data_IF_183153955592
#
_entry.id   IF_183153955592
#
_cell.length_a   1.000
_cell.length_b   1.000
_cell.length_c   1.000
_cell.angle_alpha   90.00
_cell.angle_beta   90.00
_cell.angle_gamma   90.00
#
_symmetry.space_group_name_H-M   'P 1'
#
loop_
_entity.id
_entity.type
_entity.pdbx_description
1 polymer ?
#
# COMPACT_ATOMS: atom_id res chain seq x y z
N UNK A 1 -11.79 7.27 26.55
CA UNK A 1 -11.03 7.80 25.14
C UNK A 1 -12.32 7.51 24.14
N UNK A 2 -12.60 9.17 23.95
CA UNK A 2 -14.05 9.35 22.97
C UNK A 2 -14.19 8.42 22.22
N UNK A 3 -15.04 7.60 21.64
CA UNK A 3 -15.58 6.92 20.36
C UNK A 3 -15.25 7.46 19.17
N UNK A 4 -15.54 8.45 19.16
CA UNK A 4 -14.92 9.19 17.79
C UNK A 4 -13.71 9.27 17.72
N UNK A 5 -12.91 9.26 18.54
CA UNK A 5 -11.40 8.82 18.08
C UNK A 5 -10.96 7.99 17.83
N UNK A 6 -11.60 6.73 18.91
CA UNK A 6 -11.30 5.52 18.41
C UNK A 6 -11.38 4.83 16.81
N UNK A 7 -12.68 5.53 16.57
CA UNK A 7 -13.08 5.92 14.98
C UNK A 7 -12.34 5.67 14.20
N UNK A 8 -11.56 7.40 14.33
CA UNK A 8 -11.01 8.25 13.62
C UNK A 8 -9.40 7.26 13.12
N UNK A 9 -8.79 6.38 14.60
CA UNK A 9 -7.50 6.31 14.15
C UNK A 9 -7.65 4.31 13.87
N UNK A 10 -8.67 3.96 13.79
CA UNK A 10 -9.12 3.00 13.51
C UNK A 10 -8.93 3.25 11.58
N UNK A 11 -10.04 4.24 11.24
CA UNK A 11 -9.92 4.76 9.91
C UNK A 11 -8.33 4.86 9.25
N UNK A 12 -7.45 5.73 10.06
CA UNK A 12 -5.93 5.76 9.77
C UNK A 12 -5.33 4.25 9.92
N UNK A 13 -5.38 3.53 10.99
CA UNK A 13 -4.85 1.59 10.65
C UNK A 13 -4.96 1.82 9.10
N UNK A 14 -6.21 1.13 9.19
CA UNK A 14 -7.00 0.30 8.18
C UNK A 14 -6.54 0.85 6.72
N UNK A 15 -7.15 2.25 7.09
CA UNK A 15 -6.18 3.18 5.32
C UNK A 15 -4.73 3.09 5.13
N UNK A 16 -4.03 2.89 5.99
CA UNK A 16 -2.47 2.97 6.12
C UNK A 16 -2.01 1.01 5.94
N UNK A 17 -2.99 0.30 6.37
CA UNK A 17 -2.80 -0.96 5.89
C UNK A 17 -2.96 -1.34 4.29
N UNK A 18 -3.85 -0.65 3.82
CA UNK A 18 -4.27 -0.82 2.65
C UNK A 18 -3.13 -0.10 1.90
N UNK A 19 -2.68 0.98 1.71
CA UNK A 19 -1.67 1.61 1.30
C UNK A 19 -0.46 0.86 0.91
N UNK A 20 -0.02 0.43 1.86
CA UNK A 20 1.13 -0.48 2.42
C UNK A 20 1.04 -1.50 1.56
N UNK A 21 -0.47 -2.27 1.53
CA UNK A 21 -0.45 -3.14 0.46
C UNK A 21 -0.57 -3.29 -0.92
N UNK A 22 -1.03 -2.02 -1.24
CA UNK A 22 -1.44 -1.25 -2.87
C UNK A 22 0.07 -1.41 -3.01
N UNK A 23 0.98 -0.52 -2.45
CA UNK A 23 2.42 0.06 -2.61
C UNK A 23 2.69 -1.39 -3.33
N UNK A 24 3.14 -2.27 -2.72
CA UNK A 24 4.16 -2.96 -2.61
C UNK A 24 3.79 -4.08 -3.92
N UNK A 25 2.02 -4.29 -3.67
CA UNK A 25 1.79 -5.08 -5.13
C UNK A 25 1.93 -3.83 -6.28
N UNK A 26 1.97 -2.97 -6.16
CA UNK A 26 1.98 -1.99 -7.29
C UNK A 26 3.21 -1.99 -7.37
N UNK A 27 4.93 -2.22 -6.86
CA UNK A 27 5.50 -2.17 -6.86
C UNK A 27 6.31 -3.60 -7.46
N UNK A 28 5.57 -4.63 -7.33
CA UNK A 28 5.60 -6.05 -7.75
C UNK A 28 5.34 -5.64 -9.57
N UNK A 29 4.01 -5.05 -9.86
CA UNK A 29 3.48 -5.17 -10.86
C UNK A 29 4.13 -3.85 -11.92
N UNK A 30 4.85 -2.96 -11.41
CA UNK A 30 5.76 -2.52 -11.97
C UNK A 30 7.05 -3.41 -12.53
N UNK A 31 7.52 -4.27 -11.62
CA UNK A 31 8.92 -4.49 -12.19
C UNK A 31 8.85 -6.12 -12.87
N UNK A 32 7.53 -6.29 -13.23
CA UNK A 32 6.70 -7.15 -13.93
C UNK A 32 6.52 -7.02 -15.66
N UNK A 33 5.48 -5.53 -15.32
CA UNK A 33 5.44 -5.45 -16.52
C UNK A 33 5.68 -3.87 -17.33
N UNK A 34 6.26 -3.87 -18.19
CA UNK A 34 7.25 -2.31 -18.40
C UNK A 34 5.60 -1.55 -18.83
N UNK A 35 4.62 -1.48 -19.15
CA UNK A 35 3.62 -0.74 -19.26
C UNK A 35 3.29 -0.11 -17.89
N UNK A 36 3.36 -0.73 -16.90
CA UNK A 36 2.80 -0.30 -15.44
C UNK A 36 3.98 0.91 -15.25
N UNK A 37 5.24 0.57 -15.58
CA UNK A 37 6.58 1.05 -15.11
C UNK A 37 6.78 2.44 -15.74
N UNK A 38 6.06 2.35 -16.99
CA UNK A 38 6.43 3.51 -17.81
C UNK A 38 5.15 4.71 -17.43
N UNK A 39 3.85 3.76 -17.16
CA UNK A 39 2.84 4.65 -16.69
C UNK A 39 3.24 5.71 -15.12
N UNK A 40 3.53 4.55 -14.34
CA UNK A 40 4.64 5.32 -12.70
C UNK A 40 5.82 6.25 -13.33
N UNK A 41 6.73 6.28 -14.06
CA UNK A 41 7.41 6.87 -14.73
C UNK A 41 6.78 8.35 -15.55
N UNK A 42 6.06 8.50 -15.03
CA UNK A 42 5.66 10.39 -15.98
C UNK A 42 6.54 11.54 -15.33
N UNK A 43 7.59 11.30 -14.34
CA UNK A 43 8.35 12.24 -13.92
C UNK A 43 9.69 11.97 -14.13
N UNK A 44 10.09 11.76 -15.05
CA UNK A 44 11.73 11.31 -15.05
C UNK A 44 12.66 11.24 -14.84
N UNK A 45 12.98 12.31 -13.85
CA UNK A 45 13.97 12.48 -13.00
C UNK A 45 14.09 12.31 -11.77
N UNK A 46 13.04 11.64 -11.46
CA UNK A 46 12.59 10.55 -9.92
C UNK A 46 12.04 9.35 -10.19
N UNK A 47 12.20 9.27 -11.30
CA UNK A 47 11.44 7.51 -11.44
C UNK A 47 10.03 7.54 -11.25
N UNK A 48 9.55 5.68 -11.51
CA UNK A 48 8.66 5.55 -11.16
C UNK A 48 8.30 5.21 -9.42
N UNK A 49 9.18 5.89 -8.81
CA UNK A 49 9.03 5.55 -7.08
C UNK A 49 7.56 6.85 -6.83
N UNK A 50 8.10 7.80 -7.51
CA UNK A 50 7.02 9.06 -7.56
C UNK A 50 5.86 8.65 -7.64
N UNK A 51 5.77 7.62 -8.77
CA UNK A 51 4.52 7.44 -9.08
C UNK A 51 3.89 6.22 -7.68
N UNK A 52 4.47 5.62 -7.78
CA UNK A 52 3.74 4.59 -6.38
C UNK A 52 3.61 5.07 -5.23
N UNK A 53 4.47 6.14 -4.75
CA UNK A 53 4.07 7.03 -3.89
C UNK A 53 2.84 8.15 -3.66
N UNK A 54 2.97 8.34 -4.72
CA UNK A 54 1.10 9.51 -5.46
C UNK A 54 0.03 8.54 -5.37
N UNK A 55 0.23 7.52 -6.25
CA UNK A 55 -1.10 6.67 -6.43
C UNK A 55 -1.37 5.83 -4.64
N UNK A 56 -0.82 5.41 -4.02
CA UNK A 56 -0.42 4.53 -2.93
C UNK A 56 -1.26 6.14 -1.63
N UNK A 57 -1.04 7.17 -2.20
CA UNK A 57 -1.49 8.08 -0.71
C UNK A 57 -2.53 8.36 -1.41
N UNK A 58 -3.11 9.12 -2.67
CA UNK A 58 -4.43 8.91 -2.95
C UNK A 58 -5.01 7.71 -2.24
N UNK A 59 -4.61 6.54 -2.79
CA UNK A 59 -5.69 5.39 -2.36
C UNK A 59 -5.91 5.44 -0.27
N UNK A 60 -4.74 5.74 0.03
CA UNK A 60 -5.04 6.26 1.48
C UNK A 60 -5.78 6.94 1.86
N UNK A 61 -5.67 7.82 1.12
CA UNK A 61 -6.92 9.13 1.14
C UNK A 61 -8.41 8.78 0.94
N UNK A 62 -8.60 8.22 0.04
CA UNK A 62 -9.78 7.67 -0.44
C UNK A 62 -10.02 6.60 0.76
N UNK A 63 -9.61 5.67 0.91
CA UNK A 63 -9.69 4.78 2.09
C UNK A 63 -9.96 5.47 3.07
N UNK A 64 -9.39 6.22 3.56
CA UNK A 64 -9.71 7.10 4.94
C UNK A 64 -10.92 7.29 5.09
N UNK A 65 -11.43 8.82 4.00
CA UNK A 65 -12.96 8.89 3.32
C UNK A 65 -13.40 7.41 4.26
N UNK A 66 -13.54 6.78 3.25
CA UNK A 66 -14.24 5.47 3.08
C UNK A 66 -14.44 4.44 4.43
N UNK A 67 -13.27 4.55 5.15
CA UNK A 67 -12.93 3.79 6.60
C UNK A 67 -14.06 4.45 7.74
N UNK A 68 -13.40 5.59 7.40
CA UNK A 68 -14.50 6.78 8.68
C UNK A 68 -16.02 6.81 8.44
N UNK A 69 -16.78 6.29 7.27
CA UNK A 69 -18.04 5.93 7.44
C UNK A 69 -18.29 4.93 7.77
N UNK A 70 -17.54 4.00 7.97
CA UNK A 70 -18.19 2.52 8.06
C UNK A 70 -17.88 2.37 9.54
N UNK A 71 -17.68 3.25 10.54
CA UNK A 71 -17.26 2.70 11.83
C UNK A 71 -16.76 1.65 12.26
N UNK A 72 -15.70 1.20 12.13
CA UNK A 72 -15.00 0.15 12.42
C UNK A 72 -14.53 0.03 13.90
N UNK A 73 -15.65 -0.57 14.66
CA UNK A 73 -15.14 -0.74 16.09
C UNK A 73 -14.02 -1.58 16.78
N UNK A 74 -13.27 -2.18 15.82
CA UNK A 74 -12.13 -3.08 16.05
C UNK A 74 -10.81 -2.96 16.05
N UNK A 75 -10.59 -2.07 17.27
CA UNK A 75 -8.89 -1.61 17.01
C UNK A 75 -7.49 -2.57 17.49
N UNK A 76 -8.24 -3.81 17.99
CA UNK A 76 -7.21 -4.58 17.72
C UNK A 76 -6.95 -5.18 16.31
N UNK A 77 -8.10 -5.57 15.82
CA UNK A 77 -8.01 -5.85 14.06
C UNK A 77 -7.16 -5.08 13.40
N UNK A 78 -7.69 -3.69 13.49
CA UNK A 78 -7.03 -2.55 12.78
C UNK A 78 -5.45 -2.63 12.74
N UNK A 79 -4.93 -2.77 14.05
CA UNK A 79 -3.30 -2.80 14.73
C UNK A 79 -2.26 -4.35 13.81
N UNK A 80 -3.38 -5.29 14.63
CA UNK A 80 -3.17 -6.45 13.31
C UNK A 80 -2.84 -6.45 12.05
N UNK A 81 -3.78 -5.92 11.01
CA UNK A 81 -3.59 -5.48 10.02
C UNK A 81 -2.41 -4.59 9.46
N UNK A 82 -2.41 -3.11 9.54
CA UNK A 82 -1.12 -2.39 10.07
C UNK A 82 0.07 -3.80 10.25
N UNK A 83 0.25 -3.93 11.29
CA UNK A 83 1.31 -4.94 11.33
C UNK A 83 1.84 -5.75 10.47
N UNK A 84 0.97 -6.71 10.28
CA UNK A 84 0.90 -7.65 8.75
C UNK A 84 1.73 -7.00 7.52
N UNK A 85 0.94 -6.09 7.49
CA UNK A 85 1.15 -5.19 6.31
C UNK A 85 1.92 -4.62 6.30
N UNK A 86 2.32 -3.84 7.47
CA UNK A 86 4.22 -3.36 7.49
C UNK A 86 5.29 -4.01 7.24
N UNK A 87 5.05 -5.49 7.93
CA UNK A 87 5.78 -6.62 7.76
C UNK A 87 6.19 -6.93 6.25
N UNK A 88 4.82 -7.45 5.43
CA UNK A 88 4.72 -7.75 4.52
C UNK A 88 5.47 -6.86 3.37
N UNK A 89 5.41 -5.65 3.17
CA UNK A 89 5.43 -4.23 2.69
C UNK A 89 7.13 -4.32 2.93
N UNK A 90 7.75 -4.32 4.17
CA UNK A 90 9.14 -4.14 4.37
C UNK A 90 9.87 -5.14 3.38
N UNK A 91 9.44 -6.48 3.34
CA UNK A 91 9.79 -7.88 2.78
C UNK A 91 9.71 -7.11 0.88
N UNK A 92 8.83 -7.09 1.02
CA UNK A 92 8.33 -6.96 -0.41
C UNK A 92 8.78 -5.99 -1.21
N UNK A 93 9.59 -4.79 -0.46
CA UNK A 93 9.97 -3.45 -1.05
C UNK A 93 11.90 -4.10 -1.39
N UNK A 94 12.50 -4.86 -0.57
CA UNK A 94 13.41 -5.59 -0.70
C UNK A 94 13.81 -6.42 -2.22
N UNK A 95 14.55 -6.19 -2.66
CA UNK A 95 14.66 -6.66 -4.40
C UNK A 95 15.19 -8.55 -4.12
N UNK A 96 16.04 -9.20 -3.43
CA UNK A 96 15.94 -10.39 -3.00
C UNK A 96 14.60 -11.22 -2.57
N UNK A 97 13.51 -10.24 -1.99
CA UNK A 97 12.56 -11.22 -1.52
C UNK A 97 11.49 -11.29 -2.70
N UNK A 98 11.68 -10.15 -3.29
CA UNK A 98 10.36 -9.75 -4.78
C UNK A 98 10.56 -10.24 -5.74
N UNK A 99 12.30 -10.25 -6.17
CA UNK A 99 12.67 -10.59 -7.78
C UNK A 99 12.16 -11.78 -7.98
N UNK A 100 12.09 -13.42 -6.91
CA UNK A 100 11.28 -14.50 -7.32
C UNK A 100 10.08 -14.49 -7.66
N UNK A 101 8.97 -13.30 -6.70
CA UNK A 101 8.10 -13.28 -7.73
C UNK A 101 7.75 -12.66 -8.58
N UNK A 102 8.38 -11.56 -8.99
CA UNK A 102 8.23 -10.65 -10.24
C UNK A 102 8.73 -11.51 -11.49
N UNK A 103 10.23 -12.51 -11.04
CA UNK A 103 10.52 -13.70 -12.51
C UNK A 103 9.07 -14.80 -12.83
N UNK A 104 8.33 -15.00 -11.62
CA UNK A 104 7.20 -16.22 -12.10
C UNK A 104 5.88 -15.08 -12.18
N UNK A 105 5.68 -14.05 -12.33
CA UNK A 105 4.77 -12.91 -12.64
C UNK A 105 4.74 -12.29 -13.72
N UNK A 106 6.45 -12.28 -14.64
CA UNK A 106 7.12 -11.72 -15.78
C UNK A 106 7.22 -13.11 -16.98
N UNK A 107 6.63 -14.25 -16.82
CA UNK A 107 6.68 -15.08 -16.93
C UNK A 107 7.99 -15.49 -17.92
N UNK A 108 9.13 -15.41 -16.84
CA UNK A 108 10.83 -15.41 -16.61
C UNK A 108 11.41 -16.35 -16.09
#
# INVERSE_FOLDING_TARGET
MNETNIQKANAILWSAALALTFFWVLNLFKESYAGVKSFLNFYPSVGPLLGLFIFSGLLYLIAFFGFSLLKLNSQKAAFWMLLVSSVVFFLMVFPPVYEPIVHILAGK
#
